data_IF_628013706581
#
_entry.id   IF_628013706581
#
_cell.length_a   1.000
_cell.length_b   1.000
_cell.length_c   1.000
_cell.angle_alpha   90.00
_cell.angle_beta   90.00
_cell.angle_gamma   90.00
#
_symmetry.space_group_name_H-M   'P 1'
#
loop_
_entity.id
_entity.type
_entity.pdbx_description
1 polymer ?
#
# COMPACT_ATOMS: atom_id res chain seq x y z
N UNK A 1 21.10 -42.07 -5.19
CA UNK A 1 20.59 -42.78 -4.18
C UNK A 1 20.15 -41.79 -2.47
N UNK A 2 20.99 -41.08 -2.56
CA UNK A 2 20.47 -40.05 -1.42
C UNK A 2 19.37 -39.26 -0.85
N UNK A 3 18.79 -38.99 -2.13
CA UNK A 3 17.38 -38.22 -2.18
C UNK A 3 16.16 -38.83 -2.01
N UNK A 4 16.66 -40.56 -1.82
CA UNK A 4 15.13 -41.63 -1.41
C UNK A 4 15.72 -41.73 -0.04
N UNK A 5 16.20 -41.39 0.89
CA UNK A 5 16.54 -41.02 2.30
C UNK A 5 16.48 -40.33 2.95
N UNK A 6 15.40 -40.20 3.80
CA UNK A 6 15.34 -38.97 4.87
C UNK A 6 15.64 -39.17 6.29
N UNK A 7 16.11 -40.18 6.49
CA UNK A 7 16.97 -40.17 7.73
C UNK A 7 17.86 -41.71 7.66
N UNK A 8 18.90 -41.33 8.20
CA UNK A 8 19.61 -42.76 8.62
C UNK A 8 19.93 -42.59 10.02
N UNK A 9 20.15 -43.38 11.14
CA UNK A 9 20.31 -43.49 12.64
C UNK A 9 21.11 -44.74 12.59
N UNK A 10 22.94 -44.22 12.65
CA UNK A 10 23.90 -44.96 13.31
C UNK A 10 24.78 -44.31 13.85
N UNK A 11 25.68 -44.78 14.85
CA UNK A 11 26.60 -44.30 15.20
C UNK A 11 27.80 -44.05 14.52
N UNK A 12 28.32 -44.90 13.66
CA UNK A 12 29.40 -44.66 12.46
C UNK A 12 28.80 -44.24 11.31
N UNK A 13 30.23 -43.65 10.78
CA UNK A 13 29.61 -43.28 9.43
C UNK A 13 28.98 -43.86 7.69
N UNK A 14 27.71 -43.89 7.46
CA UNK A 14 27.34 -44.63 6.32
C UNK A 14 27.33 -44.48 5.38
N UNK A 15 27.37 -45.11 4.43
CA UNK A 15 27.05 -44.72 2.46
C UNK A 15 25.81 -45.50 2.18
N UNK A 16 25.52 -44.58 0.94
CA UNK A 16 24.08 -45.00 0.50
C UNK A 16 24.45 -45.36 -1.04
N UNK A 17 24.46 -46.30 -1.87
CA UNK A 17 24.26 -46.45 -3.08
C UNK A 17 22.89 -47.16 -3.51
N UNK A 18 22.52 -47.41 -5.17
CA UNK A 18 21.92 -48.80 -5.20
C UNK A 18 22.95 -49.71 -5.10
N UNK A 19 21.77 -51.07 -5.39
CA UNK A 19 21.95 -52.21 -5.01
C UNK A 19 22.23 -52.55 -6.53
N UNK A 20 22.11 -51.92 -7.75
CA UNK A 20 22.05 -52.13 -8.97
C UNK A 20 22.34 -51.31 -9.77
N UNK A 21 22.46 -51.35 -11.30
CA UNK A 21 22.65 -49.94 -12.17
C UNK A 21 21.00 -49.63 -12.43
N UNK A 22 20.55 -48.83 -12.31
CA UNK A 22 19.31 -48.33 -12.69
C UNK A 22 19.06 -47.72 -14.16
N UNK A 23 18.54 -47.85 -14.81
CA UNK A 23 18.40 -47.07 -16.06
C UNK A 23 17.03 -45.87 -16.04
N UNK A 24 17.31 -44.81 -15.86
CA UNK A 24 16.39 -43.36 -15.43
C UNK A 24 16.08 -42.22 -16.68
N UNK A 25 16.46 -43.21 -18.33
CA UNK A 25 16.40 -42.41 -19.30
C UNK A 25 15.00 -42.23 -19.81
N UNK A 26 14.29 -43.15 -19.61
CA UNK A 26 13.23 -43.41 -19.79
C UNK A 26 11.76 -43.13 -19.18
N UNK A 27 10.95 -42.43 -19.46
CA UNK A 27 10.00 -42.16 -18.56
C UNK A 27 8.75 -43.28 -18.03
N UNK A 28 8.63 -43.57 -17.09
CA UNK A 28 8.23 -44.31 -16.16
C UNK A 28 8.14 -44.53 -14.69
N UNK A 29 7.80 -45.71 -14.36
CA UNK A 29 8.02 -46.05 -12.33
C UNK A 29 9.33 -47.23 -12.79
N UNK A 30 10.15 -46.86 -12.46
CA UNK A 30 11.71 -47.88 -11.88
C UNK A 30 11.58 -48.47 -10.46
N UNK A 31 11.81 -49.66 -10.02
CA UNK A 31 11.96 -49.96 -8.55
C UNK A 31 13.04 -50.14 -8.37
N UNK A 32 13.82 -49.55 -7.03
CA UNK A 32 14.93 -49.26 -7.42
C UNK A 32 15.37 -50.03 -6.01
N UNK A 33 16.84 -50.59 -5.55
CA UNK A 33 16.69 -50.85 -4.12
C UNK A 33 18.23 -50.45 -3.81
N UNK A 34 17.68 -49.67 -2.54
CA UNK A 34 19.04 -48.88 -1.93
C UNK A 34 19.76 -49.86 -0.89
N UNK A 35 20.90 -49.75 -0.78
CA UNK A 35 21.64 -49.98 0.34
C UNK A 35 22.25 -49.17 1.32
N UNK A 36 22.27 -49.04 2.50
CA UNK A 36 22.75 -48.36 3.52
C UNK A 36 23.80 -49.47 4.10
N UNK A 37 25.22 -48.72 4.01
CA UNK A 37 26.04 -49.72 5.15
C UNK A 37 26.77 -48.58 5.69
N UNK A 38 27.43 -49.23 6.75
CA UNK A 38 28.19 -48.95 7.86
C UNK A 38 29.63 -49.02 7.72
N UNK A 39 30.45 -49.31 8.32
CA UNK A 39 32.34 -48.88 8.29
C UNK A 39 32.32 -50.24 8.51
N UNK A 40 31.72 -51.08 9.09
CA UNK A 40 31.91 -52.61 9.42
C UNK A 40 31.05 -53.17 8.82
N UNK A 41 30.90 -52.59 7.44
CA UNK A 41 30.22 -53.52 6.38
C UNK A 41 28.49 -54.20 6.67
N UNK A 42 28.38 -53.65 7.77
CA UNK A 42 26.62 -53.95 7.85
C UNK A 42 25.49 -53.34 7.19
N UNK A 43 24.55 -54.00 6.69
CA UNK A 43 24.27 -53.48 5.51
C UNK A 43 22.31 -53.60 5.73
N UNK A 44 21.77 -52.50 5.20
CA UNK A 44 20.41 -52.50 5.55
C UNK A 44 19.86 -52.02 3.94
N UNK A 45 19.10 -52.96 3.86
CA UNK A 45 18.43 -52.57 1.92
C UNK A 45 16.50 -52.19 2.56
N UNK A 46 16.59 -51.59 1.32
CA UNK A 46 15.13 -50.78 1.43
C UNK A 46 14.59 -50.71 -0.16
N UNK A 47 13.70 -50.91 -0.51
CA UNK A 47 12.96 -50.23 -2.07
C UNK A 47 12.21 -49.46 -1.76
N UNK A 48 12.52 -48.81 -3.26
CA UNK A 48 12.03 -47.51 -3.19
C UNK A 48 11.33 -47.82 -4.83
N UNK A 49 10.21 -46.76 -5.13
CA UNK A 49 9.91 -46.66 -6.97
C UNK A 49 10.03 -45.35 -7.08
N UNK A 50 11.46 -45.08 -7.92
CA UNK A 50 10.95 -43.91 -8.52
C UNK A 50 10.39 -44.08 -10.01
N UNK A 51 9.90 -42.34 -10.18
CA UNK A 51 9.13 -41.88 -10.73
C UNK A 51 9.80 -41.51 -12.09
N UNK A 52 10.14 -41.36 -13.50
CA UNK A 52 10.68 -41.09 -13.91
C UNK A 52 9.78 -40.21 -15.08
N UNK A 53 9.81 -39.03 -15.06
CA UNK A 53 9.24 -37.92 -15.43
C UNK A 53 9.61 -37.72 -16.67
N UNK A 54 8.76 -37.24 -18.23
CA UNK A 54 9.30 -36.69 -19.26
C UNK A 54 10.34 -35.23 -18.87
N UNK A 55 11.51 -35.22 -19.37
CA UNK A 55 12.15 -33.55 -19.51
C UNK A 55 10.95 -32.38 -19.42
N UNK A 56 11.40 -31.51 -18.75
CA UNK A 56 10.49 -30.46 -18.66
C UNK A 56 10.97 -29.45 -19.60
N UNK A 57 10.02 -29.15 -20.65
CA UNK A 57 10.12 -28.12 -21.71
C UNK A 57 9.38 -27.21 -21.88
N UNK A 58 8.76 -26.89 -20.85
CA UNK A 58 7.74 -25.73 -20.54
C UNK A 58 8.29 -24.36 -19.81
N UNK A 59 8.48 -23.57 -20.71
CA UNK A 59 8.98 -22.04 -20.30
C UNK A 59 8.26 -21.75 -19.14
N UNK A 60 8.75 -21.39 -17.43
CA UNK A 60 8.30 -20.38 -16.49
C UNK A 60 7.74 -19.17 -16.97
N UNK A 61 6.98 -18.41 -16.53
CA UNK A 61 6.29 -17.04 -16.60
C UNK A 61 6.42 -16.27 -15.45
N UNK A 62 6.66 -15.01 -15.66
CA UNK A 62 6.75 -13.85 -15.03
C UNK A 62 5.73 -13.21 -14.79
N UNK A 63 5.33 -13.10 -13.75
CA UNK A 63 4.30 -11.50 -13.52
C UNK A 63 4.21 -10.84 -12.44
N UNK A 64 3.69 -9.42 -12.20
CA UNK A 64 3.65 -8.23 -11.68
C UNK A 64 4.69 -7.49 -12.54
N UNK A 65 4.91 -7.22 -13.57
CA UNK A 65 5.68 -6.71 -14.41
C UNK A 65 4.90 -5.64 -15.36
N UNK A 66 4.13 -4.83 -13.76
CA UNK A 66 3.33 -3.30 -14.03
C UNK A 66 4.54 -2.31 -14.30
N UNK A 67 4.39 -1.39 -14.98
CA UNK A 67 5.20 -0.29 -15.36
C UNK A 67 5.48 0.41 -14.04
N UNK A 68 6.60 1.15 -13.90
CA UNK A 68 7.39 1.64 -12.76
C UNK A 68 7.40 3.38 -13.30
N UNK A 69 7.02 3.93 -12.16
CA UNK A 69 7.48 5.51 -11.97
C UNK A 69 8.32 5.64 -10.60
N UNK A 70 9.26 6.50 -11.04
CA UNK A 70 10.18 6.98 -9.84
C UNK A 70 10.52 8.20 -9.97
N UNK A 71 10.48 9.26 -8.91
CA UNK A 71 11.11 10.54 -8.63
C UNK A 71 12.53 10.30 -9.31
N UNK A 72 13.60 11.43 -10.01
CA UNK A 72 14.54 11.43 -9.87
C UNK A 72 15.22 11.57 -8.14
N UNK A 73 16.34 10.52 -8.77
CA UNK A 73 17.22 10.30 -7.04
C UNK A 73 16.10 9.34 -6.55
N UNK A 74 14.69 9.09 -6.69
CA UNK A 74 14.29 8.36 -5.79
C UNK A 74 14.67 6.84 -5.70
N UNK A 75 13.92 5.79 -4.62
CA UNK A 75 14.43 4.70 -4.45
C UNK A 75 13.23 3.60 -5.21
N UNK A 76 14.00 2.59 -6.00
CA UNK A 76 12.84 2.20 -6.15
C UNK A 76 13.30 0.06 -6.02
N UNK A 77 12.30 -0.65 -5.73
CA UNK A 77 12.65 -1.82 -5.69
C UNK A 77 12.02 -2.75 -6.53
N UNK A 78 13.12 -2.87 -7.56
CA UNK A 78 12.31 -3.70 -8.80
C UNK A 78 12.35 -5.04 -8.75
N UNK A 79 12.02 -5.76 -7.80
CA UNK A 79 11.48 -7.17 -7.53
C UNK A 79 10.11 -7.32 -6.80
N UNK A 80 9.94 -5.86 -5.91
CA UNK A 80 8.43 -6.00 -5.56
C UNK A 80 7.39 -6.02 -6.38
N UNK A 81 6.53 -7.48 -5.89
CA UNK A 81 5.25 -7.74 -6.63
C UNK A 81 5.57 -8.77 -7.73
N UNK A 82 7.13 -9.01 -8.52
CA UNK A 82 7.38 -9.91 -9.20
C UNK A 82 7.31 -11.31 -8.72
N UNK A 83 7.01 -12.16 -9.53
CA UNK A 83 7.05 -13.82 -8.99
C UNK A 83 7.30 -14.50 -10.92
N UNK A 84 7.89 -15.38 -9.88
CA UNK A 84 8.34 -16.16 -11.21
C UNK A 84 7.61 -17.42 -10.85
N UNK A 85 6.96 -18.33 -11.83
CA UNK A 85 6.09 -19.64 -11.64
C UNK A 85 6.26 -20.58 -12.66
N UNK A 86 6.58 -21.79 -12.28
CA UNK A 86 6.59 -23.10 -13.29
C UNK A 86 5.23 -23.82 -12.96
N UNK A 87 4.94 -24.61 -13.81
CA UNK A 87 4.10 -25.86 -13.90
C UNK A 87 4.89 -27.18 -13.28
N UNK A 88 6.41 -27.26 -12.75
CA UNK A 88 7.17 -28.22 -11.86
C UNK A 88 8.22 -27.36 -11.56
N UNK A 89 8.68 -26.36 -11.31
CA UNK A 89 9.60 -25.80 -10.94
C UNK A 89 8.92 -25.21 -9.42
N UNK A 90 8.72 -25.45 -8.31
CA UNK A 90 8.14 -24.54 -7.56
C UNK A 90 8.67 -23.16 -7.23
N UNK A 91 9.99 -23.19 -7.42
CA UNK A 91 10.94 -21.59 -6.93
C UNK A 91 11.73 -21.69 -8.41
N UNK A 92 11.13 -20.98 -9.46
CA UNK A 92 12.17 -20.70 -10.94
C UNK A 92 12.88 -19.84 -10.54
N UNK A 93 14.52 -19.91 -10.83
CA UNK A 93 15.19 -18.75 -10.53
C UNK A 93 15.11 -17.30 -11.23
N UNK A 94 14.21 -16.04 -10.40
CA UNK A 94 14.36 -14.91 -11.43
C UNK A 94 15.32 -14.41 -11.06
N UNK A 95 15.89 -13.31 -12.27
CA UNK A 95 17.02 -12.52 -11.88
C UNK A 95 16.89 -11.39 -12.44
N UNK A 96 17.15 -10.17 -12.37
CA UNK A 96 17.20 -9.29 -13.02
C UNK A 96 18.66 -8.06 -13.15
N UNK A 97 18.50 -7.58 -14.79
CA UNK A 97 19.58 -6.43 -14.81
C UNK A 97 19.01 -5.26 -15.30
N UNK A 98 18.97 -4.25 -14.47
CA UNK A 98 18.69 -3.11 -14.46
C UNK A 98 19.94 -2.41 -14.57
N UNK A 99 21.19 -2.56 -14.95
CA UNK A 99 22.66 -1.83 -15.31
C UNK A 99 22.15 -0.27 -16.05
N UNK A 100 21.48 -0.14 -16.73
CA UNK A 100 21.05 0.93 -17.99
C UNK A 100 20.27 1.81 -17.01
N UNK A 101 19.39 1.55 -15.67
CA UNK A 101 18.39 2.27 -15.06
C UNK A 101 19.77 3.84 -14.39
N UNK A 102 19.28 4.68 -14.91
CA UNK A 102 19.89 6.00 -14.16
C UNK A 102 18.59 7.07 -13.34
N UNK A 103 18.54 6.67 -12.14
CA UNK A 103 17.81 7.04 -10.87
C UNK A 103 18.28 8.70 -11.06
N UNK A 104 19.35 9.16 -11.26
CA UNK A 104 20.08 10.19 -11.18
C UNK A 104 19.64 11.14 -12.39
N UNK A 105 18.69 10.85 -13.36
CA UNK A 105 19.05 11.32 -14.69
C UNK A 105 17.24 10.95 -15.32
N UNK A 106 16.51 12.39 -15.66
CA UNK A 106 15.02 12.04 -16.39
C UNK A 106 14.91 10.91 -17.86
N UNK A 107 13.95 10.53 -17.28
CA UNK A 107 13.86 9.65 -18.99
C UNK A 107 13.21 8.14 -18.58
N UNK A 108 12.78 7.04 -19.69
CA UNK A 108 12.51 5.78 -19.96
C UNK A 108 13.39 5.39 -19.63
N UNK A 109 13.36 3.77 -19.01
CA UNK A 109 14.73 2.99 -18.56
C UNK A 109 14.18 1.36 -18.57
N UNK A 110 14.66 0.54 -19.01
CA UNK A 110 13.79 -0.89 -19.16
C UNK A 110 15.21 -1.46 -18.34
N UNK A 111 14.56 -2.13 -17.03
CA UNK A 111 14.91 -3.48 -16.63
C UNK A 111 14.44 -4.51 -17.40
N UNK A 112 15.42 -5.40 -17.35
CA UNK A 112 15.14 -6.88 -18.21
C UNK A 112 15.20 -8.05 -17.12
N UNK A 113 13.95 -8.91 -17.05
CA UNK A 113 13.67 -9.79 -16.21
C UNK A 113 14.27 -11.27 -16.59
N UNK A 114 14.76 -12.03 -15.85
CA UNK A 114 14.87 -13.48 -16.56
C UNK A 114 14.74 -14.33 -15.41
N UNK A 115 13.51 -15.37 -15.75
CA UNK A 115 13.20 -16.12 -14.70
C UNK A 115 13.72 -17.54 -15.49
N UNK A 116 14.48 -18.53 -14.81
CA UNK A 116 14.89 -19.85 -15.59
C UNK A 116 14.50 -21.00 -14.65
N UNK A 117 14.05 -22.12 -15.01
CA UNK A 117 13.64 -23.21 -14.15
C UNK A 117 14.11 -24.19 -13.64
N UNK A 118 14.44 -25.49 -13.11
CA UNK A 118 15.49 -26.12 -12.84
C UNK A 118 16.02 -26.97 -14.26
N UNK A 119 14.90 -27.12 -15.14
CA UNK A 119 14.74 -27.63 -16.53
C UNK A 119 15.89 -27.06 -17.37
N UNK A 120 16.29 -26.19 -16.89
CA UNK A 120 17.15 -24.62 -17.96
C UNK A 120 16.00 -24.35 -18.73
N UNK A 121 14.75 -24.06 -18.72
CA UNK A 121 14.23 -23.23 -19.78
C UNK A 121 13.87 -22.29 -18.94
N UNK A 122 13.37 -21.16 -20.10
CA UNK A 122 13.85 -19.91 -19.57
C UNK A 122 13.15 -18.86 -20.57
N UNK A 123 12.18 -17.56 -19.82
CA UNK A 123 11.56 -16.50 -20.23
C UNK A 123 12.24 -15.03 -20.04
N UNK A 124 12.43 -14.63 -20.85
CA UNK A 124 13.06 -13.11 -20.37
C UNK A 124 11.66 -12.07 -20.48
N UNK A 125 11.56 -11.24 -19.97
CA UNK A 125 10.35 -10.11 -20.16
C UNK A 125 11.33 -8.69 -19.71
N UNK A 126 10.44 -7.39 -20.08
CA UNK A 126 10.84 -6.40 -19.94
C UNK A 126 10.19 -5.38 -19.48
N UNK A 127 10.49 -4.68 -18.28
CA UNK A 127 9.82 -3.72 -18.04
C UNK A 127 10.15 -2.45 -17.90
N UNK A 128 8.87 -1.02 -17.99
CA UNK A 128 9.62 0.08 -18.08
C UNK A 128 9.61 0.58 -16.92
N UNK A 129 10.48 1.79 -16.91
CA UNK A 129 11.02 2.44 -15.12
C UNK A 129 11.48 3.87 -15.95
N UNK A 130 10.17 4.78 -15.57
CA UNK A 130 10.15 6.26 -16.30
C UNK A 130 10.84 6.97 -14.56
N UNK A 131 11.51 7.54 -14.95
CA UNK A 131 12.44 8.85 -13.98
C UNK A 131 12.00 10.27 -14.53
N UNK A 132 10.95 10.69 -13.33
CA UNK A 132 10.56 11.74 -13.69
C UNK A 132 10.83 12.75 -12.45
N UNK A 133 10.62 14.40 -13.11
CA UNK A 133 10.96 15.08 -11.87
C UNK A 133 9.91 14.82 -10.73
N UNK A 134 9.85 15.20 -9.64
CA UNK A 134 9.22 15.79 -7.95
C UNK A 134 8.67 16.76 -8.53
N UNK A 135 7.41 16.39 -8.72
CA UNK A 135 6.05 17.25 -8.69
C UNK A 135 6.06 17.67 -7.40
N UNK A 136 6.40 19.31 -7.05
CA UNK A 136 5.71 19.41 -5.55
C UNK A 136 4.21 19.78 -5.38
N UNK A 137 3.60 18.73 -4.27
CA UNK A 137 2.12 18.69 -4.44
C UNK A 137 1.85 19.87 -3.20
N UNK A 138 1.03 20.82 -3.80
CA UNK A 138 0.50 21.93 -2.88
C UNK A 138 1.70 22.99 -2.30
N UNK A 139 1.00 24.17 -1.94
CA UNK A 139 1.70 25.19 -1.10
C UNK A 139 1.55 25.53 0.08
N UNK A 140 3.30 25.33 0.32
CA UNK A 140 3.28 25.12 2.10
C UNK A 140 2.89 26.45 2.93
N UNK A 141 3.09 27.82 2.17
CA UNK A 141 2.69 29.29 2.81
C UNK A 141 1.19 29.63 2.33
N UNK A 142 0.59 30.82 3.43
CA UNK A 142 -0.81 30.73 2.91
C UNK A 142 -0.30 31.87 2.11
N UNK A 143 -1.70 32.07 1.39
CA UNK A 143 -2.10 33.13 0.80
C UNK A 143 -2.69 34.01 0.54
N UNK A 144 -3.21 35.11 -0.42
CA UNK A 144 -4.06 35.84 -0.24
C UNK A 144 -5.60 35.22 -0.08
N UNK A 145 -5.57 34.34 -0.83
CA UNK A 145 -7.00 34.22 -1.30
C UNK A 145 -7.91 33.26 0.49
N UNK A 146 -8.95 33.68 0.55
CA UNK A 146 -9.68 33.06 1.78
C UNK A 146 -10.43 31.33 1.08
N UNK A 147 -9.85 30.70 1.46
CA UNK A 147 -10.23 29.29 1.18
C UNK A 147 -10.20 28.87 2.26
N UNK A 148 -11.68 27.45 2.31
CA UNK A 148 -11.98 26.37 3.61
C UNK A 148 -11.72 25.68 2.79
N UNK A 149 -10.93 24.13 3.06
CA UNK A 149 -10.36 22.91 2.50
C UNK A 149 -10.96 22.34 4.04
N UNK A 150 -12.98 21.96 3.68
CA UNK A 150 -13.05 20.88 4.90
C UNK A 150 -13.06 19.93 4.58
N UNK A 151 -12.13 19.02 5.47
CA UNK A 151 -11.81 17.46 4.88
C UNK A 151 -12.57 16.27 6.10
N UNK A 152 -12.92 15.35 5.58
CA UNK A 152 -13.40 14.23 6.16
C UNK A 152 -12.81 13.47 6.03
N UNK A 153 -12.46 12.44 7.58
CA UNK A 153 -11.66 11.13 8.19
C UNK A 153 -12.54 10.31 8.44
N UNK A 154 -11.87 9.02 8.18
CA UNK A 154 -13.01 7.61 8.36
C UNK A 154 -13.60 7.25 8.01
N UNK A 155 -14.11 8.00 6.79
CA UNK A 155 -15.39 7.30 6.02
C UNK A 155 -14.85 6.61 4.74
N UNK A 156 -15.81 5.99 3.93
CA UNK A 156 -17.15 6.52 4.00
C UNK A 156 -17.82 5.63 4.95
N UNK A 157 -19.26 6.41 5.56
CA UNK A 157 -20.32 5.99 6.44
C UNK A 157 -21.93 6.36 6.03
N UNK A 158 -22.92 6.14 6.89
CA UNK A 158 -24.37 6.68 6.23
C UNK A 158 -24.25 7.78 6.58
N UNK A 159 -23.28 8.61 7.21
CA UNK A 159 -23.25 9.88 7.20
C UNK A 159 -22.96 10.68 5.83
N UNK A 160 -21.94 10.20 5.14
CA UNK A 160 -21.75 10.64 4.13
C UNK A 160 -22.21 11.40 3.09
N UNK A 161 -23.78 10.41 2.42
CA UNK A 161 -24.57 10.84 1.98
C UNK A 161 -25.52 12.14 2.43
N UNK A 162 -25.47 12.73 3.71
CA UNK A 162 -25.97 13.51 4.24
C UNK A 162 -25.10 14.26 3.82
N UNK A 163 -23.73 14.28 4.31
CA UNK A 163 -22.53 15.48 3.91
C UNK A 163 -22.32 16.01 2.35
N UNK A 164 -22.80 14.99 1.70
CA UNK A 164 -22.64 15.33 0.24
C UNK A 164 -24.04 16.44 -0.43
N UNK A 165 -24.87 15.74 0.76
CA UNK A 165 -26.20 16.85 -0.29
C UNK A 165 -26.11 18.27 0.40
N UNK A 166 -25.15 18.26 1.81
CA UNK A 166 -25.03 19.58 2.56
C UNK A 166 -24.05 20.54 1.60
N UNK A 167 -23.26 19.92 0.95
CA UNK A 167 -22.26 20.62 0.51
C UNK A 167 -23.19 20.92 -0.89
N UNK A 168 -23.51 19.95 -1.80
CA UNK A 168 -24.15 20.62 -3.00
C UNK A 168 -25.53 21.98 -2.92
N UNK A 169 -26.24 21.68 -1.78
CA UNK A 169 -26.93 22.63 -1.17
C UNK A 169 -26.07 24.06 -1.27
N UNK A 170 -24.70 24.27 -0.87
CA UNK A 170 -24.20 24.87 -0.48
C UNK A 170 -23.43 25.86 -1.51
N UNK A 171 -23.16 24.55 -2.65
CA UNK A 171 -21.98 24.75 -4.00
C UNK A 171 -20.71 24.45 -3.07
N UNK A 172 -20.45 23.90 -2.02
CA UNK A 172 -19.04 23.66 -1.07
C UNK A 172 -18.73 22.87 -1.96
N UNK A 173 -17.47 22.38 -1.90
CA UNK A 173 -16.37 21.36 -2.36
C UNK A 173 -15.60 21.10 -0.89
N UNK A 174 -15.10 19.68 -0.55
CA UNK A 174 -14.56 19.21 0.33
C UNK A 174 -13.76 17.98 -0.58
N UNK A 175 -13.01 17.61 1.26
CA UNK A 175 -12.11 16.36 1.04
C UNK A 175 -12.62 15.43 1.70
N UNK A 176 -12.37 13.75 1.23
CA UNK A 176 -12.40 13.03 1.93
C UNK A 176 -11.27 11.91 2.26
N UNK A 177 -10.79 11.68 3.25
CA UNK A 177 -9.56 10.82 3.56
C UNK A 177 -10.45 9.18 4.32
N UNK A 178 -10.29 8.32 2.89
CA UNK A 178 -11.47 7.06 3.02
C UNK A 178 -10.67 5.99 3.80
N UNK A 179 -10.78 5.45 4.56
CA UNK A 179 -10.97 4.24 4.85
C UNK A 179 -11.18 3.00 4.53
N UNK A 180 -10.57 1.39 5.01
CA UNK A 180 -11.64 0.28 4.71
C UNK A 180 -12.54 -0.46 5.50
N UNK A 181 -12.65 0.14 6.96
CA UNK A 181 -13.93 -0.06 7.66
C UNK A 181 -15.28 -0.50 7.76
N UNK A 182 -15.52 0.25 6.60
CA UNK A 182 -17.53 0.39 6.65
C UNK A 182 -17.73 -0.50 4.60
N UNK A 183 -17.03 -1.17 4.15
CA UNK A 183 -17.23 -1.30 2.84
C UNK A 183 -18.60 -1.31 2.35
N UNK A 184 -19.74 -1.39 3.04
CA UNK A 184 -21.11 -1.19 2.48
C UNK A 184 -21.51 0.20 2.10
N UNK A 185 -20.42 1.15 2.21
CA UNK A 185 -20.21 2.16 1.87
C UNK A 185 -20.04 2.69 0.49
N UNK A 186 -19.04 1.53 0.55
CA UNK A 186 -17.62 2.53 -0.57
C UNK A 186 -18.15 2.83 -1.93
N UNK A 187 -20.07 2.77 -2.27
CA UNK A 187 -19.97 2.97 -3.33
C UNK A 187 -20.50 4.65 -3.64
N UNK A 188 -20.09 5.31 -2.15
CA UNK A 188 -20.14 6.83 -1.61
C UNK A 188 -19.27 7.36 -2.14
N UNK A 189 -17.79 6.73 -2.36
CA UNK A 189 -16.40 7.26 -2.51
C UNK A 189 -16.28 7.91 -4.06
N UNK A 190 -17.45 6.44 -5.06
CA UNK A 190 -17.11 7.18 -6.68
C UNK A 190 -18.19 8.58 -6.77
N UNK A 191 -19.41 8.24 -5.62
CA UNK A 191 -20.75 8.94 -5.96
C UNK A 191 -19.94 10.87 -5.20
N UNK A 192 -18.73 10.96 -4.91
CA UNK A 192 -18.14 12.00 -4.11
C UNK A 192 -17.49 12.60 -5.02
N UNK A 193 -16.49 11.62 -5.59
CA UNK A 193 -15.87 11.62 -6.44
C UNK A 193 -16.44 12.53 -8.04
N UNK A 194 -17.83 11.98 -8.11
CA UNK A 194 -18.77 12.38 -9.20
C UNK A 194 -18.83 13.89 -9.04
N UNK A 195 -19.26 13.93 -7.68
CA UNK A 195 -19.72 15.43 -7.39
C UNK A 195 -18.96 16.28 -7.28
N UNK A 196 -17.44 16.21 -7.92
CA UNK A 196 -16.64 17.21 -7.72
C UNK A 196 -15.42 17.19 -6.75
N UNK A 197 -15.91 16.38 -5.76
CA UNK A 197 -14.92 16.13 -3.92
C UNK A 197 -13.55 15.66 -4.35
N UNK A 198 -12.64 15.81 -3.37
CA UNK A 198 -11.50 14.64 -3.84
C UNK A 198 -11.49 13.98 -2.98
N UNK A 199 -10.82 12.61 -3.12
CA UNK A 199 -11.20 11.65 -2.38
C UNK A 199 -9.06 11.59 -1.93
N UNK A 200 -9.18 11.39 -1.26
CA UNK A 200 -7.97 10.94 -0.08
C UNK A 200 -7.57 9.40 0.43
N UNK A 201 -6.53 9.07 1.28
CA UNK A 201 -6.58 7.90 2.09
C UNK A 201 -5.90 7.95 3.03
N UNK A 202 -6.82 7.18 4.00
CA UNK A 202 -6.37 7.43 5.29
C UNK A 202 -6.20 6.15 6.09
N UNK A 203 -5.10 5.27 5.19
CA UNK A 203 -5.24 3.66 5.64
C UNK A 203 -6.76 2.76 5.53
N UNK A 204 -6.55 1.42 5.07
CA UNK A 204 -7.14 0.54 4.75
C UNK A 204 -7.81 0.20 6.45
N UNK A 205 -7.23 -0.23 7.57
CA UNK A 205 -7.61 -0.61 8.69
C UNK A 205 -7.82 0.17 9.56
N UNK A 206 -7.13 1.51 9.98
CA UNK A 206 -7.23 2.56 10.48
C UNK A 206 -6.50 1.91 11.95
N UNK A 207 -5.90 0.91 12.31
CA UNK A 207 -5.29 0.27 13.09
C UNK A 207 -3.96 0.73 13.73
N UNK A 208 -3.45 1.69 14.71
CA UNK A 208 -2.26 2.08 14.57
C UNK A 208 -1.41 1.09 14.93
N UNK A 209 -1.77 -0.66 15.80
CA UNK A 209 -1.18 -1.54 16.30
C UNK A 209 -0.65 -1.49 14.54
N UNK A 210 -1.79 -1.73 13.30
CA UNK A 210 -1.24 -2.55 12.00
C UNK A 210 -0.47 -2.18 11.61
N UNK A 211 -0.94 -0.36 11.49
CA UNK A 211 -0.05 0.62 10.66
C UNK A 211 0.92 1.21 10.88
N UNK A 212 1.50 0.88 12.59
CA UNK A 212 2.60 1.51 13.15
C UNK A 212 3.81 1.15 13.49
N UNK A 213 3.59 -0.36 13.09
CA UNK A 213 4.64 -1.59 13.37
C UNK A 213 5.43 -1.35 12.54
N UNK A 214 5.84 -0.94 11.26
CA UNK A 214 7.40 -0.51 10.32
C UNK A 214 6.17 -0.13 9.29
N UNK A 215 7.06 0.65 8.32
CA UNK A 215 7.16 1.16 6.90
C UNK A 215 6.62 0.58 6.05
N UNK A 216 7.18 -0.73 6.22
CA UNK A 216 6.42 -1.85 5.42
C UNK A 216 4.60 -2.53 5.53
N UNK A 217 4.46 -2.13 6.54
CA UNK A 217 3.13 -2.60 7.89
C UNK A 217 2.11 -1.23 6.91
N UNK A 218 2.68 -0.02 6.98
CA UNK A 218 2.25 1.26 6.91
C UNK A 218 1.61 1.27 5.06
N UNK A 219 2.71 1.14 4.51
CA UNK A 219 2.63 0.78 3.01
C UNK A 219 1.57 0.31 2.47
N UNK A 220 1.77 -1.35 2.79
CA UNK A 220 0.82 -2.33 2.99
C UNK A 220 -0.55 -1.73 3.11
N UNK A 221 -1.23 -1.51 3.99
CA UNK A 221 -2.37 -1.36 4.18
C UNK A 221 -2.72 0.49 3.56
N UNK A 222 -1.92 1.18 3.45
CA UNK A 222 -2.39 2.12 2.25
C UNK A 222 -2.82 1.45 0.75
N UNK A 223 -1.52 0.69 0.55
CA UNK A 223 -1.83 0.24 -0.93
C UNK A 223 -3.28 -0.42 -0.89
N UNK A 224 -4.09 -0.88 0.27
CA UNK A 224 -4.82 -2.19 0.22
C UNK A 224 -6.08 -0.82 -0.18
N UNK A 225 -6.14 0.45 0.96
CA UNK A 225 -6.82 1.41 0.56
C UNK A 225 -7.28 2.23 -0.61
N UNK A 226 -6.35 2.30 -1.07
CA UNK A 226 -5.62 2.78 -2.58
C UNK A 226 -6.07 1.94 -3.73
N UNK A 227 -6.19 0.75 -4.25
CA UNK A 227 -6.97 -0.20 -4.42
C UNK A 227 -8.26 -0.54 -4.07
N UNK A 228 -9.06 -0.57 -3.12
CA UNK A 228 -10.16 -0.22 -3.05
C UNK A 228 -10.61 0.90 -3.69
N UNK A 229 -10.38 2.04 -3.46
CA UNK A 229 -10.44 3.39 -4.11
C UNK A 229 -10.14 3.42 -5.58
N UNK A 230 -9.42 2.75 -5.89
CA UNK A 230 -9.38 2.68 -7.83
C UNK A 230 -10.24 2.10 -8.01
N UNK A 231 -10.69 0.68 -7.60
CA UNK A 231 -11.82 -0.42 -8.18
C UNK A 231 -13.19 1.12 -8.29
N UNK A 232 -13.38 2.17 -7.26
CA UNK A 232 -14.56 2.93 -7.52
C UNK A 232 -14.33 4.06 -8.47
N UNK A 233 -13.09 4.25 -8.41
CA UNK A 233 -13.25 5.67 -8.91
C UNK A 233 -11.67 5.75 -10.39
N UNK A 234 -11.18 4.33 -10.35
CA UNK A 234 -10.40 4.03 -11.50
C UNK A 234 -8.94 4.59 -11.90
N UNK A 235 -8.19 5.45 -10.43
CA UNK A 235 -6.98 5.50 -9.85
C UNK A 235 -6.64 5.85 -8.57
N UNK A 236 -5.37 5.50 -8.05
CA UNK A 236 -5.02 5.55 -6.73
C UNK A 236 -5.21 6.95 -6.55
N UNK A 237 -5.55 7.72 -5.50
CA UNK A 237 -5.38 9.08 -4.78
C UNK A 237 -4.23 9.40 -4.29
N UNK A 238 -3.24 10.38 -5.13
CA UNK A 238 -2.09 10.92 -4.31
C UNK A 238 -1.94 11.48 -2.98
N UNK A 239 -3.34 12.25 -2.48
CA UNK A 239 -3.50 12.86 -0.98
C UNK A 239 -3.50 12.10 0.04
N UNK A 240 -2.87 11.79 0.92
CA UNK A 240 -3.23 11.07 2.28
C UNK A 240 -3.01 11.87 3.47
N UNK A 241 -3.81 11.49 4.70
CA UNK A 241 -3.49 11.51 6.20
C UNK A 241 -3.39 10.51 6.63
N UNK A 242 -2.37 10.66 7.80
CA UNK A 242 -2.08 9.69 8.84
C UNK A 242 -3.15 9.57 9.82
N UNK A 243 -3.04 8.46 10.08
CA UNK A 243 -3.95 8.18 11.20
C UNK A 243 -3.91 8.93 12.72
N UNK A 244 -4.30 10.07 13.11
CA UNK A 244 -4.12 10.73 14.28
C UNK A 244 -3.03 11.97 13.71
N UNK A 245 -2.55 12.47 12.45
CA UNK A 245 -2.06 13.00 11.90
C UNK A 245 -0.25 12.87 12.23
N UNK A 246 -0.07 13.82 11.31
CA UNK A 246 1.78 13.38 11.42
C UNK A 246 2.22 13.54 13.17
N UNK A 247 1.38 14.33 13.93
CA UNK A 247 1.90 14.49 14.70
C UNK A 247 1.36 13.84 16.30
N UNK A 248 1.20 12.55 15.47
CA UNK A 248 0.63 11.52 16.58
C UNK A 248 1.79 11.28 17.17
N UNK A 249 1.43 10.73 18.75
CA UNK A 249 2.27 10.13 19.96
C UNK A 249 2.16 8.73 19.86
N UNK A 250 0.88 8.14 19.16
CA UNK A 250 0.48 6.95 19.62
C UNK A 250 1.33 5.89 18.55
N UNK A 251 1.84 6.09 17.23
CA UNK A 251 2.75 5.57 16.80
C UNK A 251 4.06 5.05 17.56
N UNK A 252 4.36 6.18 18.35
CA UNK A 252 5.90 5.65 19.44
C UNK A 252 6.07 4.13 20.00
N UNK A 253 4.63 4.03 20.40
CA UNK A 253 4.08 2.65 21.11
C UNK A 253 4.45 1.59 20.34
N UNK A 254 4.62 1.19 19.29
CA UNK A 254 4.70 0.22 18.19
C UNK A 254 5.64 0.51 17.12
N UNK A 255 6.56 1.98 16.86
CA UNK A 255 7.50 1.72 16.51
C UNK A 255 8.31 3.13 16.21
N UNK A 256 9.20 3.61 17.67
CA UNK A 256 9.53 4.77 17.56
C UNK A 256 10.23 5.18 16.62
N UNK A 257 10.69 6.23 16.39
CA UNK A 257 10.42 7.39 14.82
C UNK A 257 9.76 7.41 13.59
N UNK A 258 9.00 6.29 13.79
CA UNK A 258 8.63 5.97 12.74
C UNK A 258 7.78 7.02 11.82
N UNK A 259 7.14 8.21 12.52
CA UNK A 259 6.61 9.43 11.47
C UNK A 259 7.23 10.32 11.12
N UNK A 260 8.68 10.31 11.28
CA UNK A 260 9.66 10.70 10.92
C UNK A 260 10.52 10.35 9.47
N UNK A 261 10.20 8.43 9.47
CA UNK A 261 10.52 7.71 8.00
C UNK A 261 9.56 8.19 7.54
N UNK A 262 8.21 7.70 7.67
CA UNK A 262 7.40 7.56 6.54
C UNK A 262 6.84 9.03 6.21
N UNK A 263 6.85 10.05 7.13
CA UNK A 263 6.71 11.55 6.68
C UNK A 263 7.43 11.90 5.47
N UNK A 264 9.10 11.40 5.22
CA UNK A 264 9.79 11.37 4.01
C UNK A 264 9.02 10.47 3.02
N UNK A 265 9.05 8.97 3.24
CA UNK A 265 9.10 8.09 2.96
C UNK A 265 7.42 7.88 1.45
N UNK A 266 6.25 8.82 1.87
CA UNK A 266 5.37 8.99 1.67
C UNK A 266 5.97 9.99 0.59
N UNK A 267 6.27 11.40 0.66
CA UNK A 267 6.22 12.03 -0.49
C UNK A 267 7.31 11.60 -1.36
N UNK A 268 8.61 10.57 -0.88
CA UNK A 268 9.53 10.25 -1.97
C UNK A 268 8.76 9.51 -2.73
N UNK A 269 7.37 8.59 -2.34
CA UNK A 269 6.63 7.51 -3.55
C UNK A 269 5.41 8.67 -4.29
N UNK A 270 5.57 9.50 -4.26
CA UNK A 270 4.57 10.48 -4.72
C UNK A 270 3.50 11.00 -4.40
N UNK A 271 3.27 10.70 -2.61
CA UNK A 271 2.10 10.99 -1.96
C UNK A 271 2.33 12.15 -1.60
N UNK A 272 1.46 13.12 -1.12
CA UNK A 272 1.24 14.28 -0.41
C UNK A 272 0.82 14.21 1.13
N UNK A 273 1.12 14.34 2.17
CA UNK A 273 0.20 14.16 3.19
C UNK A 273 -0.41 15.43 3.55
N UNK A 274 -1.39 15.55 4.03
CA UNK A 274 -2.23 16.76 5.07
C UNK A 274 -2.93 16.70 6.52
N UNK A 275 -2.15 17.81 7.45
CA UNK A 275 -2.88 17.48 8.53
C UNK A 275 -3.43 18.46 8.09
N UNK A 276 -4.46 19.64 9.53
CA UNK A 276 -5.10 20.40 9.76
C UNK A 276 -4.57 21.93 10.34
N UNK A 277 -4.73 22.70 10.21
CA UNK A 277 -4.48 23.53 11.05
C UNK A 277 -5.82 24.17 11.81
N UNK A 278 -7.11 23.58 11.60
CA UNK A 278 -8.41 23.72 12.57
C UNK A 278 -9.16 22.61 12.04
N UNK A 279 -10.11 22.62 13.24
CA UNK A 279 -10.73 21.37 13.42
C UNK A 279 -12.22 21.60 13.98
N UNK A 280 -12.96 20.82 13.76
CA UNK A 280 -14.32 20.83 14.65
C UNK A 280 -14.68 20.30 15.73
N UNK A 281 -13.66 19.96 16.29
CA UNK A 281 -13.31 19.61 17.61
C UNK A 281 -14.04 17.87 17.98
N UNK A 282 -14.54 17.31 16.58
CA UNK A 282 -15.50 16.25 16.93
C UNK A 282 -14.52 14.71 17.12
N UNK A 283 -13.18 14.49 16.73
CA UNK A 283 -12.61 13.68 17.36
C UNK A 283 -12.45 13.58 19.06
N UNK A 284 -12.79 14.53 20.11
CA UNK A 284 -12.97 14.25 21.34
C UNK A 284 -14.25 13.15 21.78
N UNK A 285 -15.17 12.87 20.77
CA UNK A 285 -16.18 12.08 21.32
C UNK A 285 -17.17 12.03 20.34
N UNK A 286 -18.63 10.86 20.38
CA UNK A 286 -19.37 10.87 19.70
C UNK A 286 -20.27 11.58 20.31
N UNK A 287 -21.21 12.49 19.78
CA UNK A 287 -22.17 13.48 20.55
C UNK A 287 -21.69 14.72 20.78
N UNK A 288 -20.98 15.19 20.38
CA UNK A 288 -20.34 16.86 20.99
C UNK A 288 -21.71 17.63 20.54
N UNK A 289 -21.88 18.20 21.31
CA UNK A 289 -22.88 19.54 21.18
C UNK A 289 -22.92 20.26 19.38
N UNK A 290 -24.05 20.18 19.24
CA UNK A 290 -23.67 21.23 17.64
C UNK A 290 -23.02 22.44 18.04
N UNK A 291 -23.82 23.34 18.60
CA UNK A 291 -22.85 24.84 19.07
C UNK A 291 -21.81 24.90 19.03
N UNK A 292 -20.80 23.78 20.13
CA UNK A 292 -19.93 23.55 20.69
C UNK A 292 -18.87 23.29 19.21
N UNK A 293 -19.51 21.63 17.83
CA UNK A 293 -18.94 22.15 17.16
C UNK A 293 -18.62 23.26 16.24
N UNK A 294 -19.70 23.78 15.93
CA UNK A 294 -20.03 25.30 15.51
C UNK A 294 -18.60 26.42 16.08
N UNK A 295 -18.77 26.52 17.13
CA UNK A 295 -17.79 27.38 18.03
C UNK A 295 -16.25 27.10 17.45
N UNK A 296 -16.08 25.99 17.88
CA UNK A 296 -14.90 25.23 17.50
C UNK A 296 -14.05 25.34 15.94
N UNK A 297 -15.31 25.17 15.23
CA UNK A 297 -15.05 25.10 13.73
C UNK A 297 -14.87 26.49 13.07
N UNK A 298 -15.43 27.50 13.82
CA UNK A 298 -15.65 28.92 13.11
C UNK A 298 -14.47 29.86 13.90
N UNK A 299 -13.75 29.32 14.87
CA UNK A 299 -12.63 30.15 15.44
C UNK A 299 -11.46 30.26 14.81
N UNK A 300 -11.54 29.54 13.78
CA UNK A 300 -10.28 29.95 12.79
C UNK A 300 -10.55 31.47 11.81
N UNK A 301 -8.95 32.33 11.51
CA UNK A 301 -9.03 33.29 10.70
C UNK A 301 -8.09 33.40 9.87
N UNK A 302 -7.37 32.38 9.24
CA UNK A 302 -6.14 32.06 8.81
C UNK A 302 -7.21 32.31 7.39
N UNK A 303 -6.28 33.09 6.31
CA UNK A 303 -6.53 32.47 4.93
C UNK A 303 -6.68 31.44 4.16
N UNK A 304 -6.37 30.25 4.68
CA UNK A 304 -6.25 29.31 4.05
C UNK A 304 -6.45 28.28 4.85
N UNK A 305 -7.63 27.55 5.59
CA UNK A 305 -8.03 27.26 6.25
C UNK A 305 -7.98 24.96 6.38
N UNK A 306 -7.27 24.23 6.40
CA UNK A 306 -7.53 23.08 6.35
C UNK A 306 -8.40 22.69 7.34
N UNK A 307 -9.72 22.30 8.02
CA UNK A 307 -10.51 21.98 8.68
C UNK A 307 -10.90 20.50 9.15
N UNK A 308 -10.20 19.75 10.24
CA UNK A 308 -10.41 18.39 9.99
C UNK A 308 -11.75 18.37 10.48
N UNK A 309 -12.63 17.47 10.43
CA UNK A 309 -14.14 16.87 10.52
C UNK A 309 -13.74 15.41 10.60
N UNK A 310 -15.18 14.53 10.83
CA UNK A 310 -15.19 13.09 10.77
C UNK A 310 -16.57 12.80 9.93
N UNK A 311 -16.43 11.50 9.34
CA UNK A 311 -17.96 11.40 8.77
C UNK A 311 -18.01 9.99 9.26
N UNK A 312 -18.03 9.32 10.21
CA UNK A 312 -18.09 7.84 10.94
C UNK A 312 -19.57 8.24 11.30
N UNK A 313 -20.26 6.92 11.39
CA UNK A 313 -21.83 6.75 11.96
C UNK A 313 -21.75 6.94 12.91
N UNK A 314 -21.29 7.32 13.74
CA UNK A 314 -21.16 8.39 15.04
C UNK A 314 -21.34 9.73 14.55
N UNK A 315 -21.00 10.11 13.75
CA UNK A 315 -21.14 11.55 13.92
C UNK A 315 -22.28 12.49 13.68
N UNK A 316 -23.20 12.09 13.94
CA UNK A 316 -24.50 13.22 13.62
C UNK A 316 -24.88 14.30 13.75
N UNK A 317 -23.83 14.86 14.78
CA UNK A 317 -23.78 16.01 15.35
C UNK A 317 -23.21 17.06 14.53
N UNK A 318 -21.62 16.49 13.99
CA UNK A 318 -21.14 16.99 12.86
C UNK A 318 -22.01 17.59 11.94
N UNK A 319 -21.82 16.60 11.33
CA UNK A 319 -23.48 16.82 9.93
C UNK A 319 -24.10 17.92 10.18
N UNK A 320 -24.42 17.66 11.27
CA UNK A 320 -26.06 18.88 11.57
C UNK A 320 -25.13 20.19 11.97
N UNK A 321 -23.73 20.12 12.27
CA UNK A 321 -23.03 21.60 12.57
C UNK A 321 -22.88 22.27 11.02
N UNK A 322 -22.37 21.29 9.65
CA UNK A 322 -22.45 21.98 8.54
C UNK A 322 -23.04 23.04 8.01
N UNK A 323 -24.35 22.99 7.95
CA UNK A 323 -25.04 24.09 7.60
C UNK A 323 -24.63 25.52 8.09
N UNK A 324 -24.37 25.61 8.78
CA UNK A 324 -24.24 27.18 9.93
C UNK A 324 -22.77 26.81 9.58
N UNK A 325 -21.73 26.03 9.69
CA UNK A 325 -19.75 26.54 9.55
C UNK A 325 -19.96 26.81 7.94
N UNK A 326 -20.53 26.27 7.00
CA UNK A 326 -20.59 27.16 5.57
C UNK A 326 -20.64 28.34 5.81
N UNK A 327 -21.76 28.88 6.11
CA UNK A 327 -22.85 29.90 6.40
C UNK A 327 -21.83 30.91 7.04
N UNK A 328 -21.41 30.55 8.08
CA UNK A 328 -20.54 31.50 8.52
C UNK A 328 -19.05 31.82 7.81
N UNK A 329 -18.43 30.99 7.22
CA UNK A 329 -17.04 31.30 6.43
C UNK A 329 -17.72 31.83 5.27
N UNK A 330 -18.64 31.56 3.83
CA UNK A 330 -18.81 31.92 3.31
C UNK A 330 -19.98 33.44 3.51
N UNK A 331 -20.23 33.95 4.45
CA UNK A 331 -20.38 35.37 4.94
C UNK A 331 -19.20 36.05 5.32
N UNK A 332 -18.04 35.33 5.58
CA UNK A 332 -16.98 36.08 5.48
C UNK A 332 -16.15 36.34 4.54
N UNK A 333 -16.60 35.54 3.39
CA UNK A 333 -15.73 35.42 2.26
C UNK A 333 -14.91 34.21 1.49
N UNK A 334 -14.98 33.42 2.20
CA UNK A 334 -14.40 32.38 1.98
C UNK A 334 -15.19 31.76 0.74
N UNK A 335 -14.36 30.87 0.08
CA UNK A 335 -14.71 29.79 -0.85
C UNK A 335 -14.32 28.45 -0.60
N UNK A 336 -15.14 27.57 -0.59
CA UNK A 336 -14.99 25.92 -0.11
C UNK A 336 -14.20 24.98 -1.53
N UNK A 337 -13.29 25.06 -1.20
CA UNK A 337 -12.49 23.95 -2.23
C UNK A 337 -11.83 22.64 -2.05
N UNK A 338 -11.84 21.51 -2.66
CA UNK A 338 -11.28 20.55 -2.72
C UNK A 338 -10.05 20.24 -2.39
N UNK A 339 -8.99 19.77 -1.93
CA UNK A 339 -7.57 19.52 -2.02
C UNK A 339 -7.45 19.23 -3.29
N UNK A 340 -6.58 20.22 -3.99
CA UNK A 340 -5.75 19.73 -5.11
C UNK A 340 -4.01 20.17 -5.29
N UNK A 341 -3.75 19.98 -6.20
CA UNK A 341 -2.11 20.36 -6.62
C UNK A 341 -1.60 21.34 -5.75
N UNK A 342 -2.58 22.54 -5.87
CA UNK A 342 -1.77 23.51 -5.66
C UNK A 342 -2.32 24.45 -4.32
N UNK A 343 -3.28 23.60 -3.17
CA UNK A 343 -3.40 23.87 -2.36
C UNK A 343 -2.64 24.17 -1.16
N UNK A 344 -2.95 24.42 -0.07
CA UNK A 344 -2.60 24.80 1.01
C UNK A 344 -1.78 23.43 1.92
N UNK A 345 -0.81 23.10 2.17
CA UNK A 345 -0.54 21.67 2.80
C UNK A 345 -0.12 22.43 4.44
N UNK A 346 -1.16 22.24 5.22
CA UNK A 346 -0.45 22.21 6.62
C UNK A 346 -0.05 20.74 7.01
N UNK A 347 1.44 20.97 7.71
CA UNK A 347 2.20 20.00 8.03
C UNK A 347 1.83 20.20 10.07
N UNK A 348 1.44 19.15 10.56
CA UNK A 348 2.18 19.07 11.84
C UNK A 348 3.50 19.21 12.44
N UNK A 349 3.76 19.57 13.62
CA UNK A 349 5.52 19.12 14.42
C UNK A 349 5.40 17.91 14.43
N UNK A 350 6.25 16.81 14.10
CA UNK A 350 6.53 15.39 14.18
C UNK A 350 6.87 15.31 15.40
N UNK A 351 6.34 14.38 16.81
CA UNK A 351 6.68 14.15 17.40
C UNK A 351 7.33 13.07 18.17
N UNK A 352 7.56 12.37 17.14
CA UNK A 352 8.54 11.17 17.49
C UNK A 352 9.32 11.03 18.30
#
# INVERSE_FOLDING_TARGET
PTMLVDNIVDETKTTISFKDAYNFSKKGKVKVTVIVSDESNNKSTKHATVTVLSKDTTKPTISGLNDLTVTLNGKVDYLAGVKGNDNRDPHPQLTIDNKKVRLDKLGDYIVTYTCKDRSGNKIVAKRKVSVVEKKEIGVYAQTEEKVIYLTFDDGPSKNTKRILDILDKYHAKATFFVTGTNQNYNYLIKEAYQRGHTIGLHTYSHDYKTVYTSVTAYFNDLERVGNMVKNEIGFIPKYIRFPGGASNTISRKYCPGIMSVLANEVIDRGYQFYDWNYGTGDAGGNNIPVNQIIATATAGNANNQVILAHDTDAKNTTVDALPAIIEHYQALGYSFKSIDDNSYVPHHHINN
#
